data_IF_285206964376
#
_entry.id   IF_285206964376
#
_cell.length_a   1.000
_cell.length_b   1.000
_cell.length_c   1.000
_cell.angle_alpha   90.00
_cell.angle_beta   90.00
_cell.angle_gamma   90.00
#
_symmetry.space_group_name_H-M   'P 1'
#
loop_
_entity.id
_entity.type
_entity.pdbx_description
1 polymer ?
#
# COMPACT_ATOMS: atom_id res chain seq x y z
N UNK A 1 9.43 5.86 -12.71
CA UNK A 1 7.99 4.73 -12.90
C UNK A 1 6.91 6.36 -13.21
N UNK A 2 6.28 6.15 -14.70
CA UNK A 2 4.69 7.30 -14.88
C UNK A 2 3.85 6.73 -14.33
N UNK A 3 2.63 7.93 -13.38
CA UNK A 3 1.85 7.29 -12.65
C UNK A 3 0.56 6.81 -13.98
N UNK A 4 0.16 4.87 -13.76
CA UNK A 4 -0.44 4.49 -14.71
C UNK A 4 -2.06 4.25 -14.13
N UNK A 5 -2.59 3.89 -15.05
CA UNK A 5 -4.18 3.47 -14.31
C UNK A 5 -3.87 1.89 -13.32
N UNK A 6 -4.42 2.09 -12.01
CA UNK A 6 -3.49 0.78 -11.59
C UNK A 6 -4.43 -0.65 -12.74
N UNK A 7 -3.15 -1.34 -12.80
CA UNK A 7 -3.50 -2.51 -13.35
C UNK A 7 -3.58 -3.89 -12.56
N UNK A 8 -2.59 -3.66 -11.32
CA UNK A 8 -2.06 -4.40 -9.90
C UNK A 8 -2.95 -3.86 -9.27
N UNK A 9 -3.55 -4.83 -7.80
CA UNK A 9 -4.24 -4.57 -6.90
C UNK A 9 -5.33 -4.16 -6.89
N UNK A 10 -5.80 -4.82 -7.73
CA UNK A 10 -7.67 -4.39 -8.10
C UNK A 10 -8.26 -4.74 -6.64
N UNK A 11 -9.71 -4.34 -6.83
CA UNK A 11 -10.51 -4.94 -5.49
C UNK A 11 -10.42 -6.02 -5.04
N UNK A 12 -10.07 -6.40 -3.51
CA UNK A 12 -9.71 -7.66 -3.58
C UNK A 12 -10.63 -8.91 -3.00
N UNK A 13 -10.90 -9.41 -4.65
CA UNK A 13 -12.08 -10.06 -4.83
C UNK A 13 -11.30 -11.37 -5.89
N UNK A 14 -11.09 -12.78 -5.31
CA UNK A 14 -10.58 -13.80 -6.11
C UNK A 14 -8.91 -13.72 -6.27
N UNK A 15 -8.77 -14.01 -7.48
CA UNK A 15 -7.32 -14.12 -7.83
C UNK A 15 -6.61 -12.61 -7.32
N UNK A 16 -7.27 -11.30 -7.32
CA UNK A 16 -6.88 -10.08 -7.11
C UNK A 16 -6.28 -10.07 -5.05
N UNK A 17 -7.08 -10.73 -4.59
CA UNK A 17 -6.55 -11.23 -3.47
C UNK A 17 -5.16 -11.61 -2.98
N UNK A 18 -4.85 -12.56 -3.69
CA UNK A 18 -3.62 -12.88 -3.57
C UNK A 18 -1.96 -12.19 -3.77
N UNK A 19 -2.63 -10.84 -5.04
CA UNK A 19 -2.12 -9.43 -5.32
C UNK A 19 -1.54 -8.71 -3.89
N UNK A 20 -2.32 -8.83 -3.24
CA UNK A 20 -2.32 -8.25 -1.61
C UNK A 20 -2.06 -8.87 -0.79
N UNK A 21 -2.03 -9.92 -0.51
CA UNK A 21 -1.36 -10.89 0.25
C UNK A 21 -0.12 -11.09 0.17
N UNK A 22 0.82 -11.57 -1.28
CA UNK A 22 2.13 -11.10 -1.88
C UNK A 22 2.96 -10.29 -1.43
N UNK A 23 2.02 -8.69 -1.27
CA UNK A 23 2.89 -7.70 -0.36
C UNK A 23 2.82 -7.77 1.12
N UNK A 24 2.38 -8.88 1.68
CA UNK A 24 2.18 -8.96 3.03
C UNK A 24 4.28 -10.01 3.45
N UNK A 25 4.97 -9.33 4.52
CA UNK A 25 5.83 -10.13 4.59
C UNK A 25 5.67 -11.46 5.35
N UNK A 26 6.88 -12.38 4.98
CA UNK A 26 6.61 -13.69 6.04
C UNK A 26 6.70 -13.51 7.27
N UNK A 27 5.79 -14.31 8.25
CA UNK A 27 5.40 -14.22 9.55
C UNK A 27 3.78 -13.02 10.20
N UNK A 28 3.28 -12.24 9.00
CA UNK A 28 2.42 -11.49 8.86
C UNK A 28 2.29 -10.45 10.15
N UNK A 29 3.52 -10.35 10.72
CA UNK A 29 3.94 -9.46 11.18
C UNK A 29 3.49 -7.29 11.33
N UNK A 30 2.52 -7.52 11.19
CA UNK A 30 2.75 -5.96 11.06
C UNK A 30 3.85 -5.09 11.08
N UNK A 31 4.99 -5.28 10.96
CA UNK A 31 5.77 -4.02 10.99
C UNK A 31 5.52 -2.49 10.53
N UNK A 32 5.84 -1.94 11.17
CA UNK A 32 5.57 -0.55 10.96
C UNK A 32 7.27 -0.13 9.95
N UNK A 33 6.77 -0.60 9.17
CA UNK A 33 7.88 0.00 7.89
C UNK A 33 6.90 0.52 7.07
N UNK A 34 7.54 1.93 6.79
CA UNK A 34 7.40 3.14 5.40
C UNK A 34 6.99 1.94 4.19
N UNK A 35 6.03 2.04 3.11
CA UNK A 35 5.69 1.42 2.45
C UNK A 35 4.42 0.21 2.60
N UNK A 36 4.57 -0.46 3.53
CA UNK A 36 3.68 -1.69 4.28
C UNK A 36 2.34 -0.89 4.72
N UNK A 37 2.38 -0.25 5.90
CA UNK A 37 1.42 0.30 6.72
C UNK A 37 0.43 1.17 4.92
N UNK A 38 0.89 2.09 4.09
CA UNK A 38 0.32 2.48 3.37
C UNK A 38 -0.36 1.56 2.49
N UNK A 39 -0.03 0.27 1.74
CA UNK A 39 -0.75 -0.76 1.42
C UNK A 39 -1.78 -1.12 1.95
N UNK A 40 -1.86 -1.07 3.00
CA UNK A 40 -2.85 -2.17 4.29
C UNK A 40 -4.10 -1.24 4.40
N UNK A 41 -3.68 0.34 4.38
CA UNK A 41 -4.63 1.28 4.74
C UNK A 41 -4.85 1.09 3.45
N UNK A 42 -4.71 1.56 2.47
CA UNK A 42 -5.59 1.51 0.83
C UNK A 42 -6.16 0.13 0.57
N UNK A 43 -5.88 -1.11 1.00
CA UNK A 43 -6.44 -2.06 0.85
C UNK A 43 -8.14 -2.04 1.80
N UNK A 44 -8.01 -1.86 2.98
CA UNK A 44 -8.54 -1.83 4.18
C UNK A 44 -9.64 -0.94 3.80
N UNK A 45 -9.15 0.49 3.29
CA UNK A 45 -10.33 1.37 2.91
C UNK A 45 -10.79 0.91 1.76
N UNK A 46 -10.57 0.37 0.86
CA UNK A 46 -11.32 -0.31 -0.26
C UNK A 46 -12.25 -1.24 0.30
N UNK A 47 -12.01 -1.98 1.10
CA UNK A 47 -12.97 -2.79 1.88
C UNK A 47 -13.77 -2.44 2.29
N UNK A 48 -13.25 -1.54 3.47
CA UNK A 48 -14.84 -0.91 3.95
C UNK A 48 -15.66 -0.01 3.00
N UNK A 49 -15.23 0.41 1.86
CA UNK A 49 -16.11 1.37 0.65
C UNK A 49 -17.32 0.27 -0.10
N UNK A 50 -16.76 -1.10 0.10
CA UNK A 50 -17.57 -1.94 -0.89
C UNK A 50 -18.18 -2.72 -0.01
N UNK A 51 -18.29 -2.42 1.29
CA UNK A 51 -19.22 -3.17 2.07
C UNK A 51 -18.99 -4.91 2.78
N UNK A 52 -17.64 -4.87 1.85
CA UNK A 52 -17.22 -6.46 2.47
C UNK A 52 -16.71 -7.18 3.50
N UNK A 53 -16.12 -6.57 4.07
CA UNK A 53 -16.40 -6.57 5.79
C UNK A 53 -16.84 -6.34 6.43
N UNK A 54 -17.79 -7.11 7.96
CA UNK A 54 -18.02 -6.14 8.59
C UNK A 54 -17.96 -5.10 9.37
N UNK A 55 -19.31 -4.23 9.39
CA UNK A 55 -19.09 -2.96 10.17
C UNK A 55 -18.32 -2.48 11.32
N UNK A 56 -17.55 -3.26 11.77
CA UNK A 56 -17.32 -3.23 13.42
C UNK A 56 -15.24 -3.32 13.25
N UNK A 57 -15.17 -2.21 12.79
CA UNK A 57 -13.66 -1.55 13.26
C UNK A 57 -13.26 0.15 12.54
N UNK A 58 -14.26 0.81 12.91
CA UNK A 58 -14.58 2.23 13.01
C UNK A 58 -13.33 2.85 13.40
N UNK A 59 -12.30 1.96 14.31
CA UNK A 59 -11.36 2.73 15.08
C UNK A 59 -10.46 2.57 14.13
N UNK A 60 -10.19 1.65 13.17
CA UNK A 60 -8.62 1.63 12.41
C UNK A 60 -9.50 2.42 11.11
N UNK A 61 -10.70 2.66 10.34
CA UNK A 61 -10.74 3.25 9.66
C UNK A 61 -10.54 4.58 10.14
N UNK A 62 -10.99 5.15 11.11
CA UNK A 62 -10.42 6.54 11.49
C UNK A 62 -9.04 6.65 11.68
N UNK A 63 -8.22 6.13 12.01
CA UNK A 63 -6.78 5.64 12.18
C UNK A 63 -6.31 5.78 10.80
N UNK A 64 -6.91 5.04 9.62
CA UNK A 64 -6.12 4.86 8.25
C UNK A 64 -6.32 6.15 7.80
N UNK A 65 -7.58 6.55 8.04
CA UNK A 65 -8.25 8.52 7.27
C UNK A 65 -7.86 9.91 8.18
N UNK A 66 -6.95 9.71 9.42
CA UNK A 66 -5.89 10.02 9.77
C UNK A 66 -4.40 10.39 9.31
N UNK A 67 -4.21 8.99 8.94
CA UNK A 67 -2.75 8.58 8.65
C UNK A 67 -2.65 9.86 6.99
N UNK A 68 -3.63 8.83 6.46
CA UNK A 68 -3.79 10.04 4.72
C UNK A 68 -3.90 10.95 5.01
N UNK A 69 -4.57 12.37 5.82
CA UNK A 69 -4.87 13.22 6.09
C UNK A 69 -3.31 13.84 6.60
N UNK A 70 -2.47 13.23 7.87
CA UNK A 70 -1.27 13.41 7.72
C UNK A 70 -0.07 13.33 6.72
N UNK A 71 -0.25 12.36 5.83
CA UNK A 71 0.57 12.41 4.68
C UNK A 71 0.63 13.36 3.77
N UNK A 72 -0.94 13.62 3.32
CA UNK A 72 -1.09 14.87 2.59
C UNK A 72 -0.74 16.16 3.24
N UNK A 73 -0.89 16.14 4.74
CA UNK A 73 -0.27 17.25 5.49
C UNK A 73 0.97 17.90 5.19
N UNK A 74 2.15 16.97 5.57
CA UNK A 74 3.60 16.24 5.86
C UNK A 74 3.99 16.88 4.86
N UNK A 75 3.85 15.49 3.87
CA UNK A 75 4.54 15.02 2.89
C UNK A 75 3.95 15.21 1.66
N UNK A 76 3.30 15.93 0.85
CA UNK A 76 2.76 16.43 -0.23
C UNK A 76 2.89 15.93 -1.16
N UNK A 77 2.89 15.40 -2.24
CA UNK A 77 3.70 15.60 -3.96
C UNK A 77 3.38 16.83 -4.23
N UNK A 78 4.09 17.73 -4.50
CA UNK A 78 4.49 18.80 -5.05
C UNK A 78 4.53 18.99 -6.67
N UNK A 79 4.78 17.64 -7.15
CA UNK A 79 5.27 17.81 -8.70
C UNK A 79 3.84 18.47 -9.23
N UNK A 80 3.85 18.89 -10.56
CA UNK A 80 2.85 19.24 -11.13
C UNK A 80 2.35 18.42 -11.95
N UNK A 81 1.52 18.43 -12.58
CA UNK A 81 0.50 17.87 -13.47
C UNK A 81 1.36 17.86 -14.68
N UNK A 82 1.67 17.25 -15.84
CA UNK A 82 2.28 17.65 -17.08
C UNK A 82 1.15 17.94 -18.31
N UNK A 83 1.29 19.33 -18.90
CA UNK A 83 0.24 20.12 -19.83
C UNK A 83 -0.98 20.68 -19.32
N UNK A 84 -1.43 20.84 -20.23
CA UNK A 84 -2.65 21.70 -20.05
C UNK A 84 -3.95 20.64 -19.88
N UNK A 85 -4.45 20.61 -18.30
CA UNK A 85 -5.26 19.81 -17.93
C UNK A 85 -6.62 20.25 -18.57
N UNK A 86 -6.92 21.14 -19.00
CA UNK A 86 -7.91 21.90 -19.98
C UNK A 86 -8.36 21.38 -21.35
N UNK A 87 -7.13 21.04 -22.13
CA UNK A 87 -7.46 20.11 -23.20
C UNK A 87 -6.76 18.87 -23.41
N UNK A 88 -6.29 17.85 -22.18
CA UNK A 88 -5.85 16.65 -22.40
C UNK A 88 -7.66 15.97 -22.29
N UNK A 89 -6.85 15.06 -23.44
CA UNK A 89 -7.51 13.86 -23.82
C UNK A 89 -7.25 12.82 -22.66
N UNK A 90 -7.80 12.70 -21.56
CA UNK A 90 -8.07 11.32 -20.45
C UNK A 90 -8.64 10.38 -20.83
N UNK A 91 -9.05 10.09 -22.09
CA UNK A 91 -9.77 8.50 -22.51
C UNK A 91 -8.41 7.81 -23.37
N UNK A 92 -7.17 8.91 -23.77
CA UNK A 92 -6.20 8.48 -24.58
C UNK A 92 -4.60 8.73 -24.13
N UNK A 93 -4.66 9.81 -22.82
CA UNK A 93 -3.53 10.21 -22.30
C UNK A 93 -3.84 10.27 -20.92
N UNK A 94 -3.24 8.57 -20.32
CA UNK A 94 -3.78 8.09 -19.38
C UNK A 94 -2.30 7.93 -18.39
N UNK A 95 -1.31 8.85 -18.71
CA UNK A 95 -0.37 8.51 -18.15
C UNK A 95 -0.26 9.98 -17.45
N UNK A 96 -0.06 9.97 -16.12
CA UNK A 96 0.66 11.18 -15.04
C UNK A 96 1.98 11.28 -15.06
N UNK A 97 2.28 12.39 -13.97
CA UNK A 97 3.87 12.78 -13.61
C UNK A 97 4.31 11.69 -13.54
N UNK A 98 5.57 11.32 -13.64
CA UNK A 98 7.13 10.62 -13.37
C UNK A 98 7.34 10.84 -11.82
N UNK A 99 7.33 10.07 -11.40
CA UNK A 99 8.14 9.74 -9.60
C UNK A 99 9.10 8.58 -10.23
N UNK A 100 10.15 8.75 -9.09
CA UNK A 100 11.27 7.70 -9.03
C UNK A 100 10.85 7.20 -7.51
N UNK A 101 10.71 6.20 -7.42
CA UNK A 101 10.30 5.12 -6.31
C UNK A 101 11.76 4.56 -5.65
N UNK A 102 11.45 4.73 -4.10
CA UNK A 102 12.91 3.96 -3.54
C UNK A 102 12.77 2.01 -3.89
N UNK A 103 14.07 2.09 -3.99
CA UNK A 103 13.85 0.83 -4.24
C UNK A 103 13.61 0.14 -3.07
N UNK A 104 12.19 -0.84 -2.63
CA UNK A 104 11.95 -1.70 -1.32
C UNK A 104 12.67 -2.99 -1.22
N UNK A 105 12.88 -3.46 -2.28
CA UNK A 105 13.35 -5.26 -1.97
C UNK A 105 14.11 -5.26 -0.59
N UNK A 106 15.34 -4.57 -0.73
CA UNK A 106 16.30 -4.93 1.11
C UNK A 106 15.62 -4.97 1.61
N UNK A 107 14.38 -4.01 2.23
CA UNK A 107 13.51 -3.78 3.01
C UNK A 107 12.80 -5.60 3.44
N UNK A 108 12.34 -5.64 2.06
CA UNK A 108 11.79 -7.22 2.26
C UNK A 108 12.50 -8.18 2.33
N UNK A 109 13.76 -8.40 2.16
CA UNK A 109 14.75 -9.15 2.39
C UNK A 109 15.37 -9.60 4.14
N UNK A 110 15.42 -7.87 3.80
CA UNK A 110 15.48 -8.08 5.84
C UNK A 110 14.39 -8.08 6.56
N UNK A 111 13.51 -8.04 6.65
CA UNK A 111 12.04 -8.59 7.21
C UNK A 111 12.26 -9.88 7.13
N UNK A 112 12.17 -10.14 5.86
CA UNK A 112 12.02 -12.02 5.61
C UNK A 112 13.37 -12.59 6.79
N UNK A 113 14.37 -12.26 6.74
CA UNK A 113 15.46 -13.10 7.08
C UNK A 113 15.71 -12.68 8.83
N UNK A 114 15.06 -11.33 9.39
CA UNK A 114 14.96 -11.05 10.66
C UNK A 114 13.48 -12.12 10.66
N UNK A 115 12.44 -12.61 10.59
CA UNK A 115 11.37 -13.22 10.64
C UNK A 115 11.88 -14.65 11.12
N UNK A 116 12.93 -14.95 9.64
CA UNK A 116 12.94 -16.57 10.08
C UNK A 116 14.33 -16.71 11.04
N UNK A 117 15.33 -15.81 11.30
CA UNK A 117 16.25 -15.66 13.07
C UNK A 117 15.29 -16.06 13.98
N UNK A 118 14.09 -15.04 13.92
CA UNK A 118 13.23 -15.06 15.15
C UNK A 118 12.89 -16.23 15.75
N UNK A 119 11.63 -16.68 14.35
CA UNK A 119 11.00 -18.58 14.31
C UNK A 119 12.27 -19.88 14.75
N UNK A 120 13.99 -19.21 14.34
CA UNK A 120 14.55 -20.24 14.59
C UNK A 120 14.66 -19.92 16.33
N UNK A 121 14.93 -18.71 17.16
CA UNK A 121 15.61 -18.40 18.39
C UNK A 121 14.47 -19.41 19.21
N UNK A 122 12.72 -18.73 18.45
CA UNK A 122 11.37 -19.35 19.50
C UNK A 122 11.21 -20.45 19.95
N UNK A 123 11.95 -21.49 18.69
CA UNK A 123 11.78 -22.93 18.87
C UNK A 123 12.95 -23.66 19.42
N UNK A 124 14.36 -22.65 20.05
CA UNK A 124 14.98 -23.49 21.16
C UNK A 124 15.18 -22.70 22.28
N UNK A 125 14.32 -21.38 22.50
CA UNK A 125 13.99 -21.04 23.52
C UNK A 125 12.51 -21.51 24.70
N UNK A 126 12.60 -22.71 24.23
CA UNK A 126 11.34 -23.43 24.88
C UNK A 126 12.16 -25.46 25.66
#
# INVERSE_FOLDING_TARGET
MVVEDTVRYRYPKGEASKEWEVANPHGAGIYHLEGKHQHHCIETFGQQLTRTRKASDWGHLQHCLKYLREMAMCQPDLTLEPGDFTKRNFTVERWGAIHICRDLEPVYDSVGSSWREWVKFRKHST
#
